data_IF_951796757065
#
_entry.id   IF_951796757065
#
_cell.length_a   1.000
_cell.length_b   1.000
_cell.length_c   1.000
_cell.angle_alpha   90.00
_cell.angle_beta   90.00
_cell.angle_gamma   90.00
#
_symmetry.space_group_name_H-M   'P 1'
#
loop_
_entity.id
_entity.type
_entity.pdbx_description
1 polymer ?
#
# COMPACT_ATOMS: atom_id res chain seq x y z
N UNK A 1 -58.85 45.60 -29.82
CA UNK A 1 -59.36 46.20 -28.49
C UNK A 1 -59.25 45.88 -27.74
N UNK A 2 -59.05 45.93 -26.46
CA UNK A 2 -59.19 45.09 -25.06
C UNK A 2 -58.47 43.93 -24.73
N UNK A 3 -57.64 43.33 -23.93
CA UNK A 3 -57.59 43.44 -22.44
C UNK A 3 -57.77 41.88 -22.01
N UNK A 4 -57.50 41.15 -21.05
CA UNK A 4 -55.95 41.81 -19.84
C UNK A 4 -56.58 40.14 -19.20
N UNK A 5 -55.00 39.91 -19.00
CA UNK A 5 -55.28 39.19 -17.01
C UNK A 5 -55.41 37.50 -17.23
N UNK A 6 -54.28 36.58 -17.30
CA UNK A 6 -54.33 36.51 -15.82
C UNK A 6 -54.00 35.08 -15.50
N UNK A 7 -53.22 34.02 -15.00
CA UNK A 7 -52.96 33.75 -13.92
C UNK A 7 -51.46 32.53 -13.99
N UNK A 8 -50.07 32.69 -14.16
CA UNK A 8 -49.50 32.39 -12.35
C UNK A 8 -49.39 31.06 -12.35
N UNK A 9 -48.48 30.12 -12.43
CA UNK A 9 -47.88 29.52 -11.80
C UNK A 9 -46.41 28.83 -12.83
N UNK A 10 -45.47 29.47 -11.91
CA UNK A 10 -44.25 29.39 -11.82
C UNK A 10 -43.62 27.71 -11.02
N UNK A 11 -42.82 26.98 -11.98
CA UNK A 11 -42.26 25.97 -11.62
C UNK A 11 -40.80 25.77 -11.60
N UNK A 12 -40.55 26.08 -11.05
CA UNK A 12 -38.64 26.17 -10.94
C UNK A 12 -38.30 24.17 -10.84
N UNK A 13 -37.92 23.95 -11.48
CA UNK A 13 -37.60 22.75 -11.52
C UNK A 13 -35.97 22.90 -11.33
N UNK A 14 -35.79 23.18 -10.08
CA UNK A 14 -34.52 22.92 -9.63
C UNK A 14 -33.68 21.83 -8.99
N UNK A 15 -33.02 21.44 -10.53
CA UNK A 15 -31.72 20.09 -10.71
C UNK A 15 -30.50 20.86 -10.12
N UNK A 16 -30.05 20.57 -8.48
CA UNK A 16 -29.63 20.51 -7.61
C UNK A 16 -28.42 19.32 -7.86
N UNK A 17 -27.46 20.24 -8.69
CA UNK A 17 -26.02 19.31 -9.44
C UNK A 17 -25.64 18.99 -7.68
N UNK A 18 -25.87 17.71 -6.80
CA UNK A 18 -24.66 17.15 -6.04
C UNK A 18 -23.66 16.72 -6.90
N UNK A 19 -22.68 17.33 -6.63
CA UNK A 19 -21.45 16.80 -7.33
C UNK A 19 -20.64 16.13 -5.79
N UNK A 20 -21.37 14.92 -6.13
CA UNK A 20 -20.66 14.19 -4.92
C UNK A 20 -18.81 14.10 -4.93
N UNK A 21 -18.08 14.66 -4.13
CA UNK A 21 -16.65 14.55 -4.45
C UNK A 21 -16.70 13.03 -3.59
N UNK A 22 -15.62 12.43 -4.81
CA UNK A 22 -15.47 11.48 -4.59
C UNK A 22 -13.89 11.54 -3.80
N UNK A 23 -13.64 10.99 -2.60
CA UNK A 23 -12.43 11.05 -1.82
C UNK A 23 -12.04 10.19 -3.21
N UNK A 24 -10.27 10.77 -3.20
CA UNK A 24 -9.26 10.74 -4.21
C UNK A 24 -9.06 9.07 -3.76
N UNK A 25 -9.06 7.72 -4.95
CA UNK A 25 -9.10 7.03 -4.85
C UNK A 25 -7.57 6.64 -4.94
N UNK A 26 -7.14 6.45 -3.44
CA UNK A 26 -5.93 5.77 -3.03
C UNK A 26 -5.51 4.80 -3.95
N UNK A 27 -4.58 5.00 -4.64
CA UNK A 27 -4.19 3.99 -5.63
C UNK A 27 -3.22 2.71 -4.85
N UNK A 28 -3.68 2.10 -4.44
CA UNK A 28 -3.36 0.90 -3.80
C UNK A 28 -1.84 0.61 -4.91
N UNK A 29 -0.94 0.41 -4.47
CA UNK A 29 -0.10 -0.04 -5.80
C UNK A 29 -0.27 -1.73 -5.64
N UNK A 30 -0.29 -2.27 -6.94
CA UNK A 30 -0.88 -3.44 -7.06
C UNK A 30 0.23 -4.27 -6.56
N UNK A 31 -0.18 -5.71 -5.57
CA UNK A 31 0.72 -6.13 -5.07
C UNK A 31 1.15 -7.42 -5.59
N UNK A 32 2.40 -7.04 -5.40
CA UNK A 32 3.54 -8.52 -5.97
C UNK A 32 3.06 -9.82 -5.84
N UNK A 33 3.22 -10.56 -7.36
CA UNK A 33 2.51 -11.86 -7.22
C UNK A 33 3.85 -12.74 -7.30
N UNK A 34 4.21 -13.61 -6.32
CA UNK A 34 4.65 -14.63 -5.89
C UNK A 34 4.94 -15.61 -6.58
N UNK A 35 5.87 -15.75 -7.83
CA UNK A 35 6.18 -17.26 -7.96
C UNK A 35 7.48 -17.84 -7.35
N UNK A 36 7.22 -19.23 -7.79
CA UNK A 36 8.15 -19.79 -7.45
C UNK A 36 9.74 -19.79 -7.25
N UNK A 37 9.70 -19.20 -8.32
CA UNK A 37 11.39 -18.46 -9.18
C UNK A 37 11.71 -17.34 -8.09
N UNK A 38 10.89 -16.69 -7.99
CA UNK A 38 11.10 -15.63 -7.07
C UNK A 38 10.77 -16.10 -5.66
N UNK A 39 10.45 -17.06 -4.83
CA UNK A 39 10.64 -17.31 -3.78
C UNK A 39 12.14 -18.00 -3.57
N UNK A 40 12.37 -19.14 -4.54
CA UNK A 40 13.77 -19.72 -4.40
C UNK A 40 14.30 -18.19 -4.37
N UNK A 41 14.90 -17.42 -5.52
CA UNK A 41 15.67 -16.05 -5.33
C UNK A 41 15.53 -15.64 -3.83
N UNK A 42 14.80 -15.36 -3.07
CA UNK A 42 14.52 -14.85 -2.07
C UNK A 42 14.59 -15.83 -0.53
N UNK A 43 14.23 -16.44 -0.86
CA UNK A 43 14.86 -17.75 0.48
C UNK A 43 16.66 -17.77 -0.27
N UNK A 44 17.25 -17.82 -1.36
CA UNK A 44 18.80 -17.44 -1.35
C UNK A 44 19.10 -16.79 -0.54
N UNK A 45 18.89 -15.23 -0.72
CA UNK A 45 19.01 -14.03 0.17
C UNK A 45 18.85 -14.37 1.77
N UNK A 46 18.32 -15.24 1.89
CA UNK A 46 17.96 -15.49 3.52
C UNK A 46 18.72 -16.95 4.34
N UNK A 47 19.59 -17.32 3.07
CA UNK A 47 20.02 -18.63 3.35
C UNK A 47 21.21 -18.52 4.31
N UNK A 48 21.16 -18.81 5.71
CA UNK A 48 22.38 -19.07 6.67
C UNK A 48 22.88 -17.18 7.10
N UNK A 49 22.27 -16.11 6.91
CA UNK A 49 22.69 -14.88 7.18
C UNK A 49 20.93 -14.31 7.63
N UNK A 50 21.59 -13.43 8.65
CA UNK A 50 20.16 -12.29 9.33
C UNK A 50 19.65 -11.72 8.02
N UNK A 51 18.71 -11.30 8.26
CA UNK A 51 18.27 -10.71 7.41
C UNK A 51 17.65 -9.25 8.19
N UNK A 52 18.69 -8.12 8.08
CA UNK A 52 18.61 -7.37 9.02
C UNK A 52 17.96 -6.03 7.82
N UNK A 53 17.45 -5.13 8.98
CA UNK A 53 16.33 -4.08 8.40
C UNK A 53 16.67 -3.46 7.04
N UNK A 54 18.08 -2.97 7.00
CA UNK A 54 18.74 -2.45 5.63
C UNK A 54 18.65 -3.24 4.46
N UNK A 55 18.81 -4.24 4.50
CA UNK A 55 18.74 -5.49 3.28
C UNK A 55 17.68 -5.36 2.28
N UNK A 56 16.35 -4.87 3.04
CA UNK A 56 15.46 -5.19 2.15
C UNK A 56 15.30 -4.13 0.73
N UNK A 57 16.15 -3.41 0.87
CA UNK A 57 15.81 -2.35 -0.12
C UNK A 57 16.45 -3.14 -1.56
N UNK A 58 18.04 -3.35 -0.80
CA UNK A 58 18.70 -4.48 -2.07
C UNK A 58 18.05 -5.18 -2.59
N UNK A 59 17.58 -6.15 -1.35
CA UNK A 59 16.67 -7.29 -1.91
C UNK A 59 15.78 -6.73 -2.89
N UNK A 60 14.77 -5.94 -2.76
CA UNK A 60 13.61 -5.37 -3.34
C UNK A 60 14.43 -5.25 -4.94
N UNK A 61 15.12 -4.14 -5.04
CA UNK A 61 16.35 -4.18 -6.62
C UNK A 61 16.92 -5.38 -7.12
N UNK A 62 17.05 -6.76 -6.39
CA UNK A 62 16.95 -7.42 -7.19
C UNK A 62 15.77 -8.30 -8.16
N UNK A 63 14.61 -7.49 -7.75
CA UNK A 63 13.68 -8.30 -8.52
C UNK A 63 13.01 -7.11 -9.59
N UNK A 64 12.79 -7.96 -10.52
CA UNK A 64 12.12 -7.12 -12.08
C UNK A 64 10.91 -6.32 -11.61
N UNK A 65 9.95 -7.22 -10.44
CA UNK A 65 8.81 -6.73 -9.90
C UNK A 65 8.89 -5.35 -8.55
N UNK A 66 10.20 -5.44 -8.28
CA UNK A 66 10.29 -4.65 -7.63
C UNK A 66 9.29 -4.38 -6.62
N UNK A 67 9.43 -5.64 -5.79
CA UNK A 67 8.30 -6.07 -4.24
C UNK A 67 8.70 -4.77 -3.32
N UNK A 68 8.17 -4.05 -2.35
CA UNK A 68 8.53 -3.73 -1.45
C UNK A 68 8.76 -4.26 0.25
N UNK A 69 10.03 -3.48 0.58
CA UNK A 69 10.22 -3.89 1.84
C UNK A 69 9.35 -4.76 2.51
N UNK A 70 8.11 -4.50 2.64
CA UNK A 70 7.31 -5.16 3.27
C UNK A 70 6.63 -6.00 3.16
N UNK A 71 6.55 -6.25 1.97
CA UNK A 71 5.87 -7.37 0.81
C UNK A 71 7.08 -8.86 1.13
N UNK A 72 8.75 -8.20 1.36
CA UNK A 72 9.96 -8.97 1.06
C UNK A 72 9.44 -9.91 2.86
N UNK A 73 9.24 -8.91 3.66
CA UNK A 73 9.19 -9.17 5.10
C UNK A 73 8.06 -10.21 5.53
N UNK A 74 7.31 -10.17 4.67
CA UNK A 74 5.76 -10.91 4.93
C UNK A 74 6.01 -12.28 4.31
N UNK A 75 6.50 -12.21 3.22
CA UNK A 75 7.16 -13.16 2.56
C UNK A 75 8.07 -14.11 3.21
N UNK A 76 8.88 -13.54 3.78
CA UNK A 76 10.39 -13.98 4.52
C UNK A 76 9.62 -14.91 5.63
N UNK A 77 8.93 -14.18 6.52
CA UNK A 77 7.80 -14.51 7.64
C UNK A 77 6.92 -16.25 7.34
N UNK A 78 6.50 -15.92 6.10
CA UNK A 78 5.44 -17.06 6.06
C UNK A 78 6.40 -17.90 5.51
N UNK A 79 7.87 -17.98 4.55
CA UNK A 79 8.76 -19.25 4.48
C UNK A 79 8.81 -19.68 6.08
N UNK A 80 9.28 -18.67 6.56
CA UNK A 80 9.80 -19.36 7.91
C UNK A 80 9.37 -20.50 8.80
N UNK A 81 7.19 -19.72 8.99
CA UNK A 81 6.36 -20.68 9.50
C UNK A 81 6.27 -21.95 8.91
N UNK A 82 6.53 -22.08 7.80
CA UNK A 82 6.40 -23.18 6.66
C UNK A 82 7.53 -23.87 7.18
N UNK A 83 8.71 -23.76 7.60
CA UNK A 83 9.73 -24.50 7.21
C UNK A 83 9.62 -24.24 9.29
N UNK A 84 9.42 -24.39 10.16
CA UNK A 84 9.27 -24.45 11.19
C UNK A 84 7.87 -25.31 11.50
N UNK A 85 7.11 -25.62 10.74
CA UNK A 85 6.12 -26.39 10.72
C UNK A 85 6.74 -27.67 10.37
N UNK A 86 7.20 -27.66 9.13
CA UNK A 86 8.07 -28.87 8.80
C UNK A 86 8.92 -29.86 9.65
N UNK A 87 9.55 -28.64 9.93
CA UNK A 87 10.48 -28.45 11.46
C UNK A 87 9.66 -30.02 12.48
N UNK A 88 8.68 -29.07 12.89
CA UNK A 88 8.27 -29.97 14.57
C UNK A 88 7.33 -31.34 13.70
N UNK A 89 6.66 -31.33 12.04
CA UNK A 89 6.51 -32.61 11.91
C UNK A 89 7.44 -33.65 11.79
N UNK A 90 8.96 -33.44 11.69
CA UNK A 90 10.21 -33.85 11.78
C UNK A 90 10.36 -34.91 12.61
N UNK A 91 9.74 -34.52 13.92
CA UNK A 91 9.56 -35.23 15.14
C UNK A 91 11.06 -35.42 16.11
N UNK A 92 11.10 -33.67 15.94
CA UNK A 92 12.94 -33.79 16.58
C UNK A 92 14.25 -34.24 15.74
N UNK A 93 13.90 -34.32 14.20
CA UNK A 93 15.03 -35.11 13.54
C UNK A 93 16.02 -33.77 12.52
N UNK A 94 14.83 -32.98 12.92
CA UNK A 94 15.83 -31.17 12.38
C UNK A 94 16.06 -30.39 13.40
N UNK A 95 16.87 -29.18 13.64
CA UNK A 95 16.64 -28.07 14.75
C UNK A 95 16.03 -27.42 13.87
N UNK A 96 15.60 -26.48 14.71
CA UNK A 96 14.51 -24.88 14.47
C UNK A 96 15.60 -23.87 13.38
N UNK A 97 15.51 -23.22 12.51
CA UNK A 97 16.60 -22.49 12.45
C UNK A 97 16.19 -21.29 13.33
N UNK A 98 17.66 -20.90 13.73
CA UNK A 98 18.40 -20.06 14.48
C UNK A 98 18.82 -18.33 14.15
N UNK A 99 18.29 -18.26 12.49
CA UNK A 99 18.62 -16.40 12.23
C UNK A 99 17.52 -15.54 12.37
N UNK A 100 17.75 -14.67 12.98
CA UNK A 100 16.54 -13.44 13.26
C UNK A 100 15.87 -12.76 11.29
N UNK A 101 14.77 -12.75 11.40
CA UNK A 101 14.38 -11.63 10.38
C UNK A 101 14.03 -10.31 11.26
N UNK A 102 14.59 -9.36 11.06
CA UNK A 102 14.38 -8.23 11.37
C UNK A 102 13.11 -6.92 10.61
N UNK A 103 11.94 -6.90 11.06
CA UNK A 103 11.33 -5.89 10.16
C UNK A 103 12.20 -4.91 9.71
N UNK A 104 11.43 -4.24 8.14
CA UNK A 104 11.88 -3.50 7.58
C UNK A 104 12.22 -1.80 8.23
N UNK A 105 13.01 -1.10 7.85
CA UNK A 105 12.66 0.21 8.87
C UNK A 105 11.61 0.95 7.81
N UNK A 106 10.81 1.12 8.76
CA UNK A 106 9.48 2.36 8.00
C UNK A 106 10.27 3.35 7.50
N UNK A 107 10.23 3.86 6.27
CA UNK A 107 10.57 4.99 6.00
C UNK A 107 9.39 5.96 6.28
N UNK A 108 9.20 6.42 7.19
CA UNK A 108 8.09 7.99 7.64
C UNK A 108 7.72 8.24 6.09
N UNK A 109 6.63 7.58 5.82
CA UNK A 109 6.02 8.75 4.42
C UNK A 109 5.87 10.37 4.74
N UNK A 110 7.56 10.98 4.24
CA UNK A 110 6.72 12.28 3.55
C UNK A 110 5.73 12.99 3.88
N UNK A 111 4.82 13.26 4.74
CA UNK A 111 3.78 14.21 4.89
C UNK A 111 3.60 15.73 4.02
N UNK A 112 3.50 14.65 2.82
CA UNK A 112 3.31 15.90 1.51
C UNK A 112 1.60 16.25 2.05
N UNK A 113 1.67 17.42 2.82
CA UNK A 113 0.95 18.48 3.72
C UNK A 113 0.97 19.20 1.87
N UNK A 114 -0.24 18.71 0.89
CA UNK A 114 0.04 19.29 -0.13
C UNK A 114 -1.19 20.75 0.17
N UNK A 115 -0.85 22.06 -0.65
CA UNK A 115 -1.43 23.18 -0.41
C UNK A 115 -2.67 23.76 -0.49
N UNK A 116 -3.05 24.84 0.86
CA UNK A 116 -4.33 25.60 0.40
C UNK A 116 -3.59 26.92 0.56
N UNK A 117 -3.84 27.71 -1.19
CA UNK A 117 -4.02 29.04 -1.09
C UNK A 117 -5.06 29.29 -1.10
N UNK A 118 -5.33 30.92 -0.44
CA UNK A 118 -6.30 31.44 -0.74
C UNK A 118 -5.88 33.29 -0.70
N UNK A 119 -5.95 33.83 -1.51
CA UNK A 119 -6.08 35.06 -2.17
C UNK A 119 -6.76 36.51 -1.42
N UNK A 120 -6.30 37.57 -1.55
CA UNK A 120 -6.89 39.08 -0.62
C UNK A 120 -6.96 39.61 0.42
N UNK A 121 -6.41 40.60 0.21
CA UNK A 121 -6.66 42.18 -0.18
C UNK A 121 -7.23 42.72 1.21
N UNK A 122 -6.88 43.75 2.00
CA UNK A 122 -6.96 44.94 1.65
C UNK A 122 -6.27 45.89 2.74
N UNK A 123 -5.64 46.93 2.30
CA UNK A 123 -6.36 48.24 2.79
C UNK A 123 -5.42 49.06 4.00
N UNK A 124 -4.57 50.38 3.60
CA UNK A 124 -4.55 51.31 4.09
C UNK A 124 -3.20 51.31 4.52
#
# INVERSE_FOLDING_TARGET
MANSSGENATTNNTTTNNTTSVPAAVEEKPKTVWTEDMDRKLLLFSMGNEIASEHYKKISNAFDEKPTPQEIYERLLEHRRRQTAAIDASNGRLEHPHTTIHPPVQDEEEKDGEDAAENGEEGA
#
